data_IF_867026720754
#
_entry.id   IF_867026720754
#
_cell.length_a   1.000
_cell.length_b   1.000
_cell.length_c   1.000
_cell.angle_alpha   90.00
_cell.angle_beta   90.00
_cell.angle_gamma   90.00
#
_symmetry.space_group_name_H-M   'P 1'
#
loop_
_entity.id
_entity.type
_entity.pdbx_description
1 polymer ?
#
# COMPACT_ATOMS: atom_id res chain seq x y z
N UNK A 1 45.60 1.04 52.80
CA UNK A 1 43.97 1.30 52.17
C UNK A 1 44.16 1.96 51.63
N UNK A 2 44.07 1.35 49.93
CA UNK A 2 43.32 2.71 49.00
C UNK A 2 42.21 1.95 48.45
N UNK A 3 41.49 3.27 48.42
CA UNK A 3 40.05 2.63 48.21
C UNK A 3 39.64 3.00 46.31
N UNK A 4 40.10 1.71 45.76
CA UNK A 4 39.65 1.67 44.04
C UNK A 4 38.83 2.17 43.94
N UNK A 5 37.80 3.62 43.96
CA UNK A 5 36.81 3.74 43.29
C UNK A 5 36.34 3.12 41.80
N UNK A 6 35.74 2.66 41.82
CA UNK A 6 35.75 1.61 40.52
C UNK A 6 34.13 2.68 39.86
N UNK A 7 34.88 3.09 38.89
CA UNK A 7 33.96 4.43 37.86
C UNK A 7 32.80 2.81 37.61
N UNK A 8 31.79 3.24 37.68
CA UNK A 8 30.99 2.10 36.77
C UNK A 8 30.81 3.28 35.46
N UNK A 9 31.07 2.76 34.36
CA UNK A 9 30.96 3.15 33.05
C UNK A 9 29.71 3.20 33.03
N UNK A 10 28.65 4.07 32.86
CA UNK A 10 27.90 4.36 32.40
C UNK A 10 27.09 3.82 30.98
N UNK A 11 27.48 2.81 30.37
CA UNK A 11 27.20 2.14 29.28
C UNK A 11 25.69 2.85 28.88
N UNK A 12 25.86 4.50 28.63
CA UNK A 12 24.69 4.82 27.68
C UNK A 12 23.98 3.56 26.34
N UNK A 13 22.97 2.99 27.35
CA UNK A 13 21.77 2.31 26.56
C UNK A 13 21.48 3.37 25.73
N UNK A 14 22.16 3.56 24.17
CA UNK A 14 22.14 4.10 23.11
C UNK A 14 21.00 3.10 23.08
N UNK A 15 19.52 3.78 22.76
CA UNK A 15 18.58 3.19 22.08
C UNK A 15 18.49 2.20 21.13
N UNK A 16 18.34 1.38 20.97
CA UNK A 16 19.20 0.11 19.88
C UNK A 16 18.11 0.00 18.98
N UNK A 17 16.83 0.34 18.87
CA UNK A 17 15.72 0.71 17.86
C UNK A 17 16.00 1.70 16.89
N UNK A 18 16.32 1.43 15.68
CA UNK A 18 16.18 2.64 14.66
C UNK A 18 14.80 3.34 14.67
N UNK A 19 15.43 5.00 14.20
CA UNK A 19 14.11 5.65 14.30
C UNK A 19 13.12 4.81 13.20
N UNK A 20 13.51 4.05 11.98
CA UNK A 20 12.15 3.64 11.56
C UNK A 20 11.46 2.40 12.25
N UNK A 21 12.30 1.44 13.10
CA UNK A 21 11.48 0.74 13.75
C UNK A 21 10.34 1.20 14.42
N UNK A 22 10.76 2.74 15.72
CA UNK A 22 10.71 3.57 16.50
C UNK A 22 8.78 4.13 15.87
N UNK A 23 8.78 4.67 14.76
CA UNK A 23 8.04 4.95 14.03
C UNK A 23 7.00 3.76 13.35
N UNK A 24 7.50 3.03 12.90
CA UNK A 24 7.10 1.53 12.85
C UNK A 24 6.13 1.40 13.92
N UNK A 25 6.36 0.89 15.02
CA UNK A 25 5.69 0.19 16.43
C UNK A 25 4.81 2.21 16.51
N UNK A 26 4.78 2.73 16.58
CA UNK A 26 3.92 3.78 16.58
C UNK A 26 3.09 4.02 15.80
N UNK A 27 3.21 4.09 14.68
CA UNK A 27 1.85 3.81 13.63
C UNK A 27 1.21 2.39 13.56
N UNK A 28 1.97 1.19 14.23
CA UNK A 28 0.66 0.11 14.45
C UNK A 28 -0.17 0.57 16.13
N UNK A 29 0.58 1.15 16.76
CA UNK A 29 -0.09 1.37 18.32
C UNK A 29 -1.44 2.46 17.99
N UNK A 30 -0.86 3.53 17.29
CA UNK A 30 -1.97 4.44 16.27
C UNK A 30 -3.56 4.31 16.05
N UNK A 31 -3.07 3.19 14.88
CA UNK A 31 -3.73 2.08 14.37
C UNK A 31 -4.95 1.51 14.75
N UNK A 32 -3.78 0.48 16.30
CA UNK A 32 -4.89 -0.28 17.08
C UNK A 32 -5.82 0.47 18.43
N UNK A 33 -4.93 1.12 18.80
CA UNK A 33 -6.18 2.54 19.35
C UNK A 33 -7.51 3.18 18.65
N UNK A 34 -6.99 3.35 17.47
CA UNK A 34 -7.77 4.34 16.94
C UNK A 34 -9.03 3.06 16.82
N UNK A 35 -8.75 1.74 16.45
CA UNK A 35 -10.03 0.89 16.20
C UNK A 35 -10.83 0.51 17.74
N UNK A 36 -9.84 0.48 18.84
CA UNK A 36 -10.66 0.26 20.15
C UNK A 36 -11.46 1.80 20.19
N UNK A 37 -11.44 3.17 20.05
CA UNK A 37 -11.93 4.25 20.08
C UNK A 37 -13.29 3.62 18.86
N UNK A 38 -12.90 3.30 18.22
CA UNK A 38 -14.13 3.01 17.44
C UNK A 38 -14.94 2.02 17.77
N UNK A 39 -14.49 1.26 18.36
CA UNK A 39 -15.49 0.13 19.11
C UNK A 39 -16.35 1.24 20.39
N UNK A 40 -15.62 1.50 21.15
CA UNK A 40 -16.05 2.42 22.46
C UNK A 40 -16.92 3.26 21.84
N UNK A 41 -16.45 4.17 20.67
CA UNK A 41 -17.81 5.13 20.02
C UNK A 41 -19.06 4.56 19.78
N UNK A 42 -18.89 3.31 19.09
CA UNK A 42 -19.97 2.33 18.65
C UNK A 42 -20.91 2.08 20.17
N UNK A 43 -20.40 1.19 20.81
CA UNK A 43 -20.80 0.57 21.87
C UNK A 43 -21.35 1.82 23.11
N UNK A 44 -20.67 3.49 23.17
CA UNK A 44 -21.23 4.24 24.03
C UNK A 44 -22.40 4.70 24.02
N UNK A 45 -22.97 4.69 25.11
CA UNK A 45 -24.58 5.17 25.33
C UNK A 45 -24.93 6.42 25.88
N UNK A 46 -23.74 6.94 26.32
CA UNK A 46 -23.37 8.52 26.71
C UNK A 46 -22.98 9.43 25.86
N UNK A 47 -24.50 10.22 25.71
CA UNK A 47 -22.90 11.53 24.60
C UNK A 47 -21.89 12.41 24.69
N UNK A 48 -21.68 12.64 25.93
CA UNK A 48 -20.19 12.88 26.29
C UNK A 48 -19.13 11.89 26.42
N UNK A 49 -19.43 10.85 26.35
CA UNK A 49 -18.39 9.43 26.52
C UNK A 49 -18.22 9.53 24.72
N UNK A 50 -19.28 9.37 24.15
CA UNK A 50 -19.16 9.23 22.29
C UNK A 50 -18.43 10.61 22.21
N UNK A 51 -18.63 11.84 22.19
CA UNK A 51 -18.18 13.31 21.92
C UNK A 51 -16.62 13.12 22.37
N UNK A 52 -16.27 13.04 23.33
CA UNK A 52 -15.03 12.79 24.00
C UNK A 52 -13.78 11.45 23.36
N UNK A 53 -14.44 10.41 23.13
CA UNK A 53 -13.91 9.49 22.07
C UNK A 53 -13.89 9.54 20.48
N UNK A 54 -14.56 10.37 19.91
CA UNK A 54 -14.75 11.40 18.57
C UNK A 54 -13.30 12.12 18.16
N UNK A 55 -13.43 13.18 19.63
CA UNK A 55 -12.25 14.12 19.48
C UNK A 55 -11.07 13.31 19.74
N UNK A 56 -10.95 12.66 20.65
CA UNK A 56 -9.78 11.19 20.84
C UNK A 56 -9.42 10.76 19.06
N UNK A 57 -10.29 10.22 18.75
CA UNK A 57 -10.06 9.44 17.43
C UNK A 57 -9.79 10.51 16.67
N UNK A 58 -10.40 11.61 16.49
CA UNK A 58 -9.99 12.73 14.88
C UNK A 58 -8.24 13.04 15.39
N UNK A 59 -8.07 13.35 16.68
CA UNK A 59 -6.18 13.49 17.08
C UNK A 59 -5.71 12.48 16.11
N UNK A 60 -5.49 10.80 16.84
CA UNK A 60 -5.43 9.71 16.25
C UNK A 60 -5.23 9.89 14.77
N UNK A 61 -5.84 10.42 14.06
CA UNK A 61 -5.72 9.97 12.56
C UNK A 61 -5.09 11.03 12.15
N UNK A 62 -4.98 12.35 12.78
CA UNK A 62 -4.16 13.72 12.40
C UNK A 62 -2.60 12.70 12.47
N UNK A 63 -2.32 12.22 14.19
CA UNK A 63 -1.23 11.49 14.11
C UNK A 63 -0.67 11.12 13.34
N UNK A 64 -1.59 9.87 12.79
CA UNK A 64 -0.88 8.60 12.02
C UNK A 64 -0.75 9.13 10.77
N UNK A 65 -1.74 10.62 10.53
CA UNK A 65 -1.43 10.85 9.15
C UNK A 65 -0.19 12.22 9.14
N UNK A 66 0.43 12.09 10.01
CA UNK A 66 1.76 12.83 10.43
C UNK A 66 2.65 11.85 10.36
N UNK A 67 2.53 11.07 11.02
CA UNK A 67 3.74 9.79 11.00
C UNK A 67 3.86 9.36 9.74
N UNK A 68 2.68 8.74 8.98
CA UNK A 68 3.17 8.36 7.34
C UNK A 68 3.45 9.20 6.42
N UNK A 69 3.30 10.61 6.66
CA UNK A 69 4.17 11.49 6.06
C UNK A 69 5.79 11.63 6.18
N UNK A 70 5.51 11.01 7.61
CA UNK A 70 7.51 11.32 7.76
C UNK A 70 7.93 10.16 7.32
N UNK A 71 7.22 9.18 7.52
CA UNK A 71 7.89 8.25 6.85
C UNK A 71 7.91 8.10 5.33
N UNK A 72 6.66 8.17 4.83
CA UNK A 72 7.10 8.35 3.63
C UNK A 72 8.34 9.18 2.87
N UNK A 73 8.25 10.67 3.17
CA UNK A 73 10.01 11.46 3.32
C UNK A 73 11.27 11.16 3.12
N UNK A 74 11.52 9.28 4.10
CA UNK A 74 12.30 9.00 4.40
C UNK A 74 12.04 7.36 3.26
N UNK A 75 11.01 7.53 2.81
CA UNK A 75 10.93 6.39 2.11
C UNK A 75 11.03 4.70 2.74
N UNK A 76 10.73 4.82 3.66
CA UNK A 76 10.66 3.65 4.51
C UNK A 76 9.18 2.59 4.61
N UNK A 77 8.07 4.17 3.71
CA UNK A 77 6.60 3.26 3.37
C UNK A 77 6.65 3.46 2.20
N UNK A 78 6.32 2.31 1.38
CA UNK A 78 6.07 2.56 0.08
C UNK A 78 4.46 1.57 -0.35
N UNK A 79 3.52 2.58 -0.60
CA UNK A 79 2.97 1.86 -0.45
C UNK A 79 2.06 1.27 -1.99
N UNK A 80 3.46 1.10 -2.72
CA UNK A 80 3.62 0.56 -4.26
C UNK A 80 4.08 -0.88 -3.94
N UNK A 81 4.74 -1.55 -3.10
CA UNK A 81 5.71 -2.88 -3.13
C UNK A 81 4.17 -3.94 -2.90
N UNK A 82 3.23 -3.45 -2.75
CA UNK A 82 2.63 -4.58 -2.90
C UNK A 82 0.90 -4.38 -3.86
N UNK A 83 0.75 -3.03 -3.87
CA UNK A 83 -0.02 -2.65 -4.96
C UNK A 83 -0.04 -2.08 -6.54
N UNK A 84 1.08 -2.47 -7.13
CA UNK A 84 1.50 -1.77 -8.01
C UNK A 84 2.22 -3.06 -8.96
N UNK A 85 2.21 -4.16 -8.39
CA UNK A 85 2.15 -5.25 -9.34
C UNK A 85 1.30 -5.93 -9.26
N UNK A 86 0.10 -5.74 -9.41
CA UNK A 86 -1.08 -6.33 -9.85
C UNK A 86 -1.91 -5.14 -10.55
N UNK A 87 -1.74 -3.83 -10.40
CA UNK A 87 -2.28 -2.92 -11.01
C UNK A 87 -1.57 -2.56 -12.64
N UNK A 88 -0.36 -2.95 -12.29
CA UNK A 88 0.27 -2.17 -13.81
C UNK A 88 0.30 -3.82 -14.60
N UNK A 89 0.06 -5.05 -14.71
CA UNK A 89 0.25 -6.45 -14.82
C UNK A 89 -0.89 -6.49 -15.62
N UNK A 90 -2.19 -5.85 -15.27
CA UNK A 90 -3.31 -6.16 -16.39
C UNK A 90 -3.49 -4.84 -17.22
N UNK A 91 -2.89 -3.97 -17.14
CA UNK A 91 -2.81 -3.17 -17.96
C UNK A 91 -1.87 -3.09 -19.13
N UNK A 92 -1.25 -3.65 -19.23
CA UNK A 92 0.51 -4.31 -20.30
C UNK A 92 0.01 -5.37 -20.82
N UNK A 93 -1.06 -6.42 -20.00
CA UNK A 93 -1.56 -7.46 -20.71
C UNK A 93 -2.78 -7.71 -22.05
N UNK A 94 -3.32 -6.31 -21.38
CA UNK A 94 -4.67 -6.31 -22.49
C UNK A 94 -4.86 -5.38 -23.77
N UNK A 95 -3.65 -4.42 -23.84
CA UNK A 95 -3.12 -4.29 -24.80
C UNK A 95 -2.82 -5.06 -25.91
N UNK A 96 -1.54 -5.97 -25.85
CA UNK A 96 -0.78 -6.80 -26.77
C UNK A 96 -1.59 -7.57 -26.89
N UNK A 97 -2.95 -7.81 -25.90
CA UNK A 97 -3.87 -9.35 -26.34
C UNK A 97 -5.05 -8.75 -27.79
N UNK A 98 -5.26 -7.18 -27.71
CA UNK A 98 -6.11 -6.66 -28.55
C UNK A 98 -5.74 -6.70 -29.85
N UNK A 99 -3.61 -6.02 -29.64
CA UNK A 99 -3.40 -6.02 -31.43
C UNK A 99 -3.33 -7.52 -31.82
N UNK A 100 -3.16 -8.41 -31.11
CA UNK A 100 -2.95 -9.69 -31.66
C UNK A 100 -4.43 -10.40 -32.46
N UNK A 101 -5.66 -10.02 -31.72
CA UNK A 101 -6.92 -10.12 -32.19
C UNK A 101 -7.26 -9.34 -33.21
N UNK A 102 -6.61 -8.17 -33.79
CA UNK A 102 -7.14 -7.37 -34.50
C UNK A 102 -6.09 -8.05 -35.67
N UNK A 103 -4.88 -8.28 -35.74
CA UNK A 103 -4.02 -8.98 -36.60
C UNK A 103 -4.25 -10.07 -37.06
N UNK A 104 -5.07 -10.90 -36.40
CA UNK A 104 -5.47 -12.04 -36.39
C UNK A 104 -6.98 -12.54 -36.91
N UNK A 105 -7.74 -11.42 -36.41
CA UNK A 105 -8.89 -11.05 -37.54
C UNK A 105 -8.38 -10.64 -39.25
N UNK A 106 -7.71 -9.51 -39.18
CA UNK A 106 -7.12 -8.79 -40.39
C UNK A 106 -6.72 -10.22 -41.41
N UNK A 107 -5.86 -11.00 -41.03
CA UNK A 107 -5.42 -11.98 -41.29
C UNK A 107 -6.17 -13.18 -42.49
N UNK A 108 -7.35 -13.37 -41.20
CA UNK A 108 -8.52 -14.41 -41.59
C UNK A 108 -9.09 -13.67 -42.46
N UNK A 109 -9.79 -12.45 -43.29
CA UNK A 109 -10.26 -11.64 -43.66
C UNK A 109 -9.50 -11.78 -45.11
N UNK A 110 -8.24 -12.05 -45.04
CA UNK A 110 -7.48 -11.81 -46.54
C UNK A 110 -7.67 -12.66 -46.78
N UNK A 111 -7.13 -13.73 -45.43
CA UNK A 111 -7.27 -15.45 -46.52
C UNK A 111 -8.65 -15.48 -47.44
N UNK A 112 -9.68 -14.82 -46.51
CA UNK A 112 -11.22 -15.66 -47.16
C UNK A 112 -11.89 -14.93 -48.54
N UNK A 113 -11.15 -13.41 -48.26
CA UNK A 113 -10.87 -13.15 -49.67
C UNK A 113 -9.65 -13.37 -50.91
N UNK A 114 -9.11 -13.65 -50.22
CA UNK A 114 -8.48 -14.97 -51.53
C UNK A 114 -8.77 -15.58 -52.37
N UNK A 115 -9.50 -16.25 -51.14
CA UNK A 115 -10.12 -18.25 -51.63
C UNK A 115 -11.57 -17.52 -51.97
N UNK A 116 -12.05 -17.01 -52.17
CA UNK A 116 -13.31 -16.08 -52.50
C UNK A 116 -12.56 -15.60 -54.44
N UNK A 117 -11.87 -15.06 -54.24
CA UNK A 117 -11.36 -14.87 -55.74
C UNK A 117 -10.49 -15.98 -56.50
N UNK A 118 -10.05 -16.90 -56.02
CA UNK A 118 -9.86 -17.95 -56.33
C UNK A 118 -10.57 -18.74 -56.86
N UNK A 119 -12.05 -18.95 -56.35
CA UNK A 119 -13.20 -19.74 -56.91
C UNK A 119 -13.95 -19.39 -57.65
N UNK A 120 -13.62 -17.64 -57.87
CA UNK A 120 -14.33 -16.66 -58.70
C UNK A 120 -13.84 -16.74 -60.35
N UNK A 121 -12.27 -17.39 -60.58
CA UNK A 121 -11.53 -17.57 -61.43
C UNK A 121 -11.68 -19.04 -61.87
N UNK A 122 -12.41 -19.66 -61.47
CA UNK A 122 -12.26 -21.08 -61.57
C UNK A 122 -13.72 -21.38 -62.72
N UNK A 123 -14.60 -20.89 -62.92
CA UNK A 123 -15.88 -20.76 -63.81
C UNK A 123 -16.12 -19.64 -64.22
N UNK A 124 -15.07 -20.36 -65.52
CA UNK A 124 -15.32 -20.15 -67.21
C UNK A 124 -14.05 -20.99 -67.35
#
# INVERSE_FOLDING_TARGET
MSYMRRYYSSESRQNRLSDRDMLADLINTEKHISHLYEHAIMESTHSHVYNFMEDMQRDEHDNAFTLFQAMQQRDWYNPSSKQTDQYNTDQYNNENNNETRKQKFLQNRKKSIMNKAKTKSIQF
#
